data_IF_111187703710
#
_entry.id   IF_111187703710
#
_cell.length_a   1.000
_cell.length_b   1.000
_cell.length_c   1.000
_cell.angle_alpha   90.00
_cell.angle_beta   90.00
_cell.angle_gamma   90.00
#
_symmetry.space_group_name_H-M   'P 1'
#
loop_
_entity.id
_entity.type
_entity.pdbx_description
1 polymer ?
#
# COMPACT_ATOMS: atom_id res chain seq x y z
N UNK A 1 28.52 -0.47 11.29
CA UNK A 1 28.33 0.45 10.10
C UNK A 1 29.40 -0.24 8.72
N UNK A 2 28.23 -0.86 7.85
CA UNK A 2 29.11 -1.09 6.45
C UNK A 2 29.60 -0.12 5.79
N UNK A 3 30.47 0.11 6.13
CA UNK A 3 31.68 1.12 5.47
C UNK A 3 31.21 1.38 3.85
N UNK A 4 30.69 0.71 3.14
CA UNK A 4 30.58 0.73 1.41
C UNK A 4 29.65 1.57 1.53
N UNK A 5 28.67 2.24 1.91
CA UNK A 5 27.73 3.61 2.14
C UNK A 5 28.02 4.64 2.28
N UNK A 6 28.86 5.31 2.73
CA UNK A 6 29.34 6.44 3.46
C UNK A 6 30.52 6.78 2.27
N UNK A 7 30.21 8.01 1.76
CA UNK A 7 31.43 9.17 1.17
C UNK A 7 31.67 10.10 1.17
N UNK A 8 32.99 10.77 1.53
CA UNK A 8 33.48 12.21 1.73
C UNK A 8 33.36 12.85 0.63
N UNK A 9 32.89 14.19 1.15
CA UNK A 9 32.18 15.15 0.10
C UNK A 9 33.90 15.32 -0.81
N UNK A 10 35.14 15.09 0.00
CA UNK A 10 36.28 15.43 -0.80
C UNK A 10 36.55 14.24 -2.01
N UNK A 11 35.75 13.54 -1.77
CA UNK A 11 35.94 12.19 -2.82
C UNK A 11 35.45 12.32 -4.62
N UNK A 12 36.02 11.78 -5.51
CA UNK A 12 35.76 12.07 -6.82
C UNK A 12 34.34 11.15 -7.43
N UNK A 13 34.12 11.84 -8.53
CA UNK A 13 32.99 10.99 -8.80
C UNK A 13 33.30 10.31 -8.96
N UNK A 14 34.22 9.34 -9.65
CA UNK A 14 34.46 8.21 -10.34
C UNK A 14 34.78 7.23 -8.70
N UNK A 15 34.92 7.71 -8.03
CA UNK A 15 34.68 6.78 -6.42
C UNK A 15 33.63 7.03 -6.09
N UNK A 16 32.70 7.93 -6.33
CA UNK A 16 31.33 7.51 -6.04
C UNK A 16 30.70 6.65 -6.88
N UNK A 17 31.06 6.31 -8.49
CA UNK A 17 30.31 5.95 -9.51
C UNK A 17 30.55 4.09 -9.27
N UNK A 18 31.79 4.04 -8.59
CA UNK A 18 32.38 2.79 -8.20
C UNK A 18 31.51 1.81 -6.96
N UNK A 19 31.45 2.68 -5.91
CA UNK A 19 30.63 2.47 -5.30
C UNK A 19 29.23 1.97 -5.00
N UNK A 20 28.25 2.60 -6.17
CA UNK A 20 26.85 2.57 -6.21
C UNK A 20 26.89 1.40 -6.84
N UNK A 21 27.83 1.18 -7.61
CA UNK A 21 28.61 -0.26 -8.86
C UNK A 21 28.38 -1.53 -8.03
N UNK A 22 29.36 -1.41 -6.96
CA UNK A 22 29.52 -2.48 -6.14
C UNK A 22 28.72 -2.77 -5.05
N UNK A 23 27.80 -1.73 -4.30
CA UNK A 23 26.89 -1.97 -3.54
C UNK A 23 25.62 -2.22 -4.38
N UNK A 24 24.59 -2.33 -5.45
CA UNK A 24 23.76 -2.82 -5.81
C UNK A 24 21.99 -1.67 -5.19
N UNK A 25 22.71 -0.87 -4.26
CA UNK A 25 21.54 -0.30 -3.50
C UNK A 25 20.80 1.19 -3.59
N UNK A 26 21.83 1.51 -5.17
CA UNK A 26 21.54 2.58 -5.68
C UNK A 26 21.74 3.99 -4.90
N UNK A 27 22.16 4.28 -3.32
CA UNK A 27 22.00 5.39 -2.69
C UNK A 27 23.43 5.66 -2.23
N UNK A 28 24.33 6.32 -1.77
CA UNK A 28 25.18 6.72 -1.13
C UNK A 28 24.70 7.98 0.23
N UNK A 29 25.68 7.95 1.15
CA UNK A 29 25.56 9.29 2.17
C UNK A 29 26.94 10.10 2.08
N UNK A 30 26.79 11.18 2.06
CA UNK A 30 28.13 11.97 1.75
C UNK A 30 27.95 12.43 3.31
N UNK A 31 29.47 12.66 3.59
CA UNK A 31 30.20 13.31 4.78
C UNK A 31 31.03 13.89 4.69
N UNK A 32 31.20 15.03 5.17
CA UNK A 32 32.08 16.20 5.71
C UNK A 32 33.46 15.38 6.75
N UNK A 33 34.61 16.31 6.90
CA UNK A 33 35.57 15.60 7.43
C UNK A 33 35.16 15.61 9.20
N UNK A 34 34.22 15.63 9.61
CA UNK A 34 34.02 15.46 11.34
C UNK A 34 32.78 14.58 10.84
N UNK A 35 32.38 14.05 10.39
CA UNK A 35 31.02 12.65 10.21
C UNK A 35 29.99 13.05 9.93
N UNK A 36 29.74 14.72 9.62
CA UNK A 36 28.44 15.20 9.79
C UNK A 36 28.02 15.37 8.46
N UNK A 37 26.23 14.90 8.64
CA UNK A 37 25.73 14.77 6.95
C UNK A 37 25.63 15.62 5.96
N UNK A 38 25.87 16.12 4.81
CA UNK A 38 26.32 16.82 3.90
C UNK A 38 24.87 16.60 2.87
N UNK A 39 24.82 15.17 2.28
CA UNK A 39 23.65 14.91 1.95
C UNK A 39 23.58 13.41 1.18
N UNK A 40 22.91 13.03 0.39
CA UNK A 40 22.70 11.75 -0.52
C UNK A 40 23.15 12.01 -1.70
N UNK A 41 23.46 10.84 -2.47
CA UNK A 41 23.83 10.91 -3.56
C UNK A 41 22.74 9.51 -4.24
N UNK A 42 22.03 9.49 -5.46
CA UNK A 42 21.32 8.53 -5.94
C UNK A 42 21.52 8.21 -7.27
N UNK A 43 21.06 6.68 -7.98
CA UNK A 43 21.61 6.58 -9.42
C UNK A 43 20.44 7.66 -10.03
N UNK A 44 19.86 7.85 -9.71
CA UNK A 44 18.71 9.04 -10.06
C UNK A 44 19.40 10.40 -10.59
N UNK A 45 20.09 10.99 -9.08
CA UNK A 45 20.94 12.00 -9.28
C UNK A 45 21.98 12.29 -9.77
N UNK A 46 23.04 10.76 -10.36
CA UNK A 46 23.83 10.42 -10.87
C UNK A 46 23.97 10.68 -12.69
N UNK A 47 22.39 9.92 -12.71
CA UNK A 47 21.78 10.00 -14.38
C UNK A 47 21.56 11.52 -14.76
N UNK A 48 20.56 11.95 -13.84
CA UNK A 48 20.18 13.47 -14.39
C UNK A 48 21.41 14.38 -14.41
N UNK A 49 22.44 14.60 -13.81
CA UNK A 49 23.90 15.22 -13.40
C UNK A 49 24.27 14.99 -15.40
N UNK A 50 24.84 13.47 -15.49
CA UNK A 50 25.60 13.38 -16.60
C UNK A 50 24.30 13.81 -17.98
N UNK A 51 23.39 13.39 -17.97
CA UNK A 51 22.39 13.84 -18.94
C UNK A 51 22.62 15.63 -18.90
N UNK A 52 22.82 16.27 -17.67
CA UNK A 52 23.12 17.83 -17.75
C UNK A 52 24.31 17.78 -17.61
N UNK A 53 25.32 17.22 -18.25
CA UNK A 53 26.97 17.54 -18.69
C UNK A 53 27.16 17.93 -17.46
N UNK A 54 26.85 17.66 -16.00
CA UNK A 54 27.54 17.99 -14.91
C UNK A 54 29.02 17.27 -14.62
N UNK A 55 29.92 17.38 -14.01
CA UNK A 55 31.75 16.72 -13.64
C UNK A 55 31.64 16.95 -12.66
N UNK A 56 31.28 17.67 -11.48
CA UNK A 56 31.86 17.61 -10.31
C UNK A 56 30.97 17.01 -9.42
N UNK A 57 30.97 16.23 -8.48
CA UNK A 57 30.96 15.37 -7.42
C UNK A 57 29.57 15.89 -6.78
N UNK A 58 29.68 17.81 -6.35
CA UNK A 58 28.40 18.35 -5.97
C UNK A 58 27.51 19.02 -6.81
N UNK A 59 27.76 18.28 -7.84
CA UNK A 59 26.55 18.78 -8.60
C UNK A 59 25.88 17.62 -8.65
N UNK A 60 25.77 16.59 -8.15
CA UNK A 60 24.87 15.42 -7.91
C UNK A 60 24.53 15.16 -6.17
N UNK A 61 24.61 15.88 -5.21
CA UNK A 61 24.56 15.51 -3.93
C UNK A 61 23.19 16.34 -4.09
N UNK A 62 22.67 15.72 -3.31
CA UNK A 62 20.75 16.06 -2.63
C UNK A 62 20.98 16.61 -1.22
N UNK A 63 21.64 17.96 -1.26
CA UNK A 63 21.93 18.50 0.49
C UNK A 63 20.65 18.77 1.55
N UNK A 64 19.50 18.38 1.11
CA UNK A 64 18.09 18.13 1.57
C UNK A 64 17.95 16.90 2.08
N UNK A 65 18.38 15.64 2.36
CA UNK A 65 17.89 14.43 2.29
C UNK A 65 16.77 14.15 3.56
N UNK A 66 16.07 13.27 3.54
CA UNK A 66 15.64 13.36 4.84
C UNK A 66 16.30 12.09 5.51
N UNK A 67 16.50 12.51 6.99
CA UNK A 67 17.29 12.29 7.92
C UNK A 67 16.86 12.02 9.02
N UNK A 68 16.80 10.73 10.30
CA UNK A 68 15.94 10.56 11.58
C UNK A 68 17.34 11.07 12.37
N UNK A 69 16.91 11.14 13.73
CA UNK A 69 17.27 11.38 15.08
C UNK A 69 17.58 9.79 15.58
N UNK A 70 19.07 9.66 15.77
CA UNK A 70 19.57 8.71 16.50
C UNK A 70 18.43 7.85 17.89
N UNK A 71 17.75 9.07 18.28
CA UNK A 71 16.68 8.24 19.16
C UNK A 71 15.68 7.98 18.80
N UNK A 72 15.41 7.73 17.61
CA UNK A 72 14.31 7.46 16.80
C UNK A 72 14.02 5.76 16.69
N UNK A 73 13.06 5.62 17.62
CA UNK A 73 12.91 3.78 17.59
C UNK A 73 13.21 3.19 16.42
N UNK A 74 13.31 1.68 16.00
CA UNK A 74 13.86 1.47 15.04
C UNK A 74 12.71 0.86 14.05
N UNK A 75 11.44 0.78 14.56
CA UNK A 75 10.44 0.27 14.18
C UNK A 75 9.53 1.41 13.50
N UNK A 76 9.56 2.76 14.07
CA UNK A 76 9.06 4.12 13.71
C UNK A 76 10.39 4.56 12.80
N UNK A 77 11.68 4.13 12.60
CA UNK A 77 12.43 4.35 11.64
C UNK A 77 11.70 3.72 10.15
N UNK A 78 11.49 2.34 10.33
CA UNK A 78 11.48 1.53 9.50
C UNK A 78 10.03 2.47 8.42
N UNK A 79 8.87 2.56 9.18
CA UNK A 79 7.51 3.32 8.86
C UNK A 79 8.03 4.48 8.13
N UNK A 80 9.10 5.49 8.74
CA UNK A 80 9.30 6.29 7.84
C UNK A 80 9.89 5.84 6.38
N UNK A 81 10.71 5.25 6.57
CA UNK A 81 11.32 4.52 5.38
C UNK A 81 10.73 3.77 4.65
N UNK A 82 9.63 3.52 4.71
CA UNK A 82 8.41 2.91 3.51
C UNK A 82 7.66 3.62 3.25
N UNK A 83 6.89 4.77 4.36
CA UNK A 83 6.11 5.99 4.03
C UNK A 83 6.83 6.87 2.82
N UNK A 84 8.05 7.25 3.03
CA UNK A 84 8.73 8.03 2.08
C UNK A 84 9.44 7.42 0.91
N UNK A 85 8.95 6.35 0.49
CA UNK A 85 9.21 5.20 -0.21
C UNK A 85 11.34 5.13 -0.74
N UNK A 86 12.01 5.33 0.03
CA UNK A 86 13.30 5.04 0.28
C UNK A 86 13.43 3.97 0.77
N UNK A 87 14.82 3.54 -0.18
CA UNK A 87 15.61 2.49 0.39
C UNK A 87 16.72 1.99 1.67
N UNK A 88 17.35 3.70 1.95
CA UNK A 88 18.14 4.04 3.17
C UNK A 88 17.55 5.54 3.56
N UNK A 89 17.84 5.44 4.84
CA UNK A 89 17.82 6.52 5.60
C UNK A 89 18.74 6.85 6.54
N UNK A 90 19.71 8.49 6.17
CA UNK A 90 20.73 8.45 7.18
C UNK A 90 19.92 8.88 8.52
N UNK A 91 20.80 8.35 10.11
CA UNK A 91 20.57 8.45 11.42
C UNK A 91 21.66 9.54 11.88
N UNK A 92 21.21 10.48 12.24
CA UNK A 92 22.06 11.45 12.81
C UNK A 92 21.91 11.44 14.36
N UNK A 93 23.01 12.13 15.03
CA UNK A 93 22.72 12.87 16.78
C UNK A 93 22.00 14.20 16.45
N UNK A 94 22.05 14.95 17.25
CA UNK A 94 21.85 16.32 17.73
C UNK A 94 22.79 17.15 16.97
N UNK A 95 23.99 16.70 16.70
CA UNK A 95 24.90 17.54 16.37
C UNK A 95 25.06 17.52 14.91
N UNK A 96 24.61 16.53 14.49
CA UNK A 96 23.84 16.37 12.69
C UNK A 96 25.24 15.54 12.49
N UNK A 97 25.91 14.50 13.31
CA UNK A 97 26.75 13.50 13.04
C UNK A 97 26.18 12.25 12.34
N UNK A 98 26.62 11.91 11.36
CA UNK A 98 26.06 10.61 11.14
C UNK A 98 26.08 9.43 11.82
N UNK A 99 25.35 8.61 12.31
CA UNK A 99 25.58 7.89 13.66
C UNK A 99 25.35 6.29 12.65
N UNK A 100 24.54 6.16 11.64
CA UNK A 100 23.72 4.94 10.95
C UNK A 100 23.18 5.47 9.86
N UNK A 101 23.24 4.38 9.03
CA UNK A 101 22.36 4.47 7.79
C UNK A 101 21.35 3.05 7.57
N UNK A 102 20.50 3.68 8.19
CA UNK A 102 19.11 2.09 8.27
C UNK A 102 18.96 1.93 6.65
N UNK A 103 19.34 0.96 6.20
CA UNK A 103 18.63 -0.09 4.88
C UNK A 103 17.74 -0.24 5.53
N UNK A 104 16.97 -0.71 4.09
CA UNK A 104 16.06 -1.48 4.15
C UNK A 104 16.60 -2.19 3.60
N UNK A 105 17.26 -3.55 4.06
CA UNK A 105 17.98 -4.48 3.66
C UNK A 105 16.43 -5.60 3.16
N UNK A 106 16.71 -6.25 1.70
CA UNK A 106 15.48 -7.61 1.69
C UNK A 106 15.48 -8.61 2.34
N UNK A 107 16.75 -8.57 3.46
CA UNK A 107 16.61 -9.60 4.53
C UNK A 107 15.70 -9.35 5.86
N UNK A 108 15.20 -7.80 5.60
CA UNK A 108 13.93 -7.86 6.80
C UNK A 108 12.64 -7.48 6.72
N UNK A 109 12.36 -8.51 5.28
CA UNK A 109 11.23 -9.07 4.82
C UNK A 109 10.99 -9.71 6.05
N UNK A 110 10.49 -9.60 6.53
CA UNK A 110 10.11 -11.07 7.92
C UNK A 110 9.01 -11.38 6.85
N UNK A 111 9.09 -12.94 6.26
CA UNK A 111 8.05 -13.60 5.51
C UNK A 111 7.00 -13.81 6.58
N UNK A 112 5.58 -13.45 5.89
CA UNK A 112 4.46 -13.30 6.51
C UNK A 112 3.61 -14.65 5.98
N UNK A 113 3.55 -15.41 6.98
CA UNK A 113 2.27 -16.80 6.10
C UNK A 113 0.85 -16.12 6.43
N UNK A 114 0.89 -15.40 6.81
CA UNK A 114 -1.03 -14.72 6.67
C UNK A 114 -1.01 -14.49 4.91
N UNK A 115 -2.24 -15.40 4.41
CA UNK A 115 -2.97 -15.05 3.21
C UNK A 115 -3.68 -13.70 2.94
N UNK A 116 -3.63 -13.44 1.61
CA UNK A 116 -3.71 -12.53 1.09
C UNK A 116 -5.25 -12.64 -0.02
N UNK A 117 -6.18 -12.46 0.44
CA UNK A 117 -6.92 -12.61 -0.77
C UNK A 117 -7.77 -11.58 -1.23
N UNK A 118 -7.46 -11.42 -2.73
CA UNK A 118 -7.68 -10.58 -3.71
C UNK A 118 -9.27 -11.01 -4.08
N UNK A 119 -10.12 -9.96 -4.26
CA UNK A 119 -11.89 -10.19 -4.53
C UNK A 119 -11.21 -9.67 -6.54
N UNK A 120 -11.19 -10.50 -7.52
CA UNK A 120 -11.13 -10.22 -8.99
C UNK A 120 -11.65 -10.31 -9.91
N UNK A 121 -12.64 -10.61 -9.27
CA UNK A 121 -13.84 -11.34 -10.19
C UNK A 121 -14.85 -10.15 -10.75
N UNK A 122 -14.99 -8.69 -10.53
CA UNK A 122 -15.66 -8.14 -10.82
C UNK A 122 -15.28 -7.43 -12.76
N UNK A 123 -16.53 -7.37 -13.35
CA UNK A 123 -16.66 -7.11 -14.51
C UNK A 123 -15.98 -5.78 -14.68
N UNK A 124 -16.04 -5.11 -13.85
CA UNK A 124 -16.21 -2.95 -14.02
C UNK A 124 -16.48 -2.48 -15.29
N UNK A 125 -18.04 -2.83 -15.16
CA UNK A 125 -18.82 -2.14 -16.39
C UNK A 125 -18.90 -0.96 -16.38
N UNK A 126 -18.94 -0.01 -15.31
CA UNK A 126 -18.66 1.82 -14.81
C UNK A 126 -17.11 1.98 -15.97
N UNK A 127 -16.56 1.48 -16.28
CA UNK A 127 -14.97 1.82 -17.23
C UNK A 127 -15.53 1.94 -18.40
N UNK A 128 -16.85 1.41 -18.60
CA UNK A 128 -17.19 1.04 -20.27
C UNK A 128 -15.68 0.11 -21.24
N UNK A 129 -15.60 0.91 -22.45
CA UNK A 129 -14.73 0.63 -23.51
C UNK A 129 -13.71 -0.12 -22.51
N UNK A 130 -13.07 0.73 -21.75
CA UNK A 130 -11.63 -0.03 -20.74
C UNK A 130 -11.56 -1.18 -20.49
N UNK A 131 -12.67 -1.61 -20.18
CA UNK A 131 -12.79 -3.28 -19.93
C UNK A 131 -13.39 -4.02 -20.61
N UNK A 132 -13.63 -3.81 -21.60
CA UNK A 132 -14.06 -4.20 -22.75
C UNK A 132 -13.60 -5.64 -22.95
N UNK A 133 -12.23 -5.67 -23.75
CA UNK A 133 -11.40 -6.67 -24.07
C UNK A 133 -10.30 -6.91 -22.87
N UNK A 134 -10.15 -6.42 -21.77
CA UNK A 134 -8.89 -6.48 -20.62
C UNK A 134 -10.03 -6.77 -19.18
N UNK A 135 -9.88 -7.52 -18.00
CA UNK A 135 -10.37 -7.23 -17.22
C UNK A 135 -10.01 -5.99 -15.91
N UNK A 136 -11.11 -5.50 -15.15
CA UNK A 136 -10.33 -4.38 -14.36
C UNK A 136 -8.99 -4.66 -13.95
N UNK A 137 -9.13 -5.46 -13.22
CA UNK A 137 -7.55 -5.04 -12.32
C UNK A 137 -6.34 -5.53 -13.50
N UNK A 138 -6.72 -5.57 -14.77
CA UNK A 138 -5.46 -6.26 -15.20
C UNK A 138 -5.37 -4.46 -16.50
N UNK A 139 -6.20 -3.76 -16.18
CA UNK A 139 -5.79 -2.38 -16.94
C UNK A 139 -4.79 -1.69 -15.82
N UNK A 140 -3.72 -0.99 -16.75
CA UNK A 140 -2.85 -0.14 -16.43
C UNK A 140 -2.45 0.68 -15.78
N UNK A 141 -2.18 1.17 -14.43
CA UNK A 141 -1.92 1.98 -14.12
C UNK A 141 -0.24 2.34 -14.28
N UNK A 142 0.16 3.34 -14.95
CA UNK A 142 1.53 3.65 -14.92
C UNK A 142 1.56 2.25 -15.97
N UNK A 143 2.73 1.64 -15.99
CA UNK A 143 3.60 0.21 -16.62
C UNK A 143 3.46 -1.14 -16.81
N UNK A 144 2.59 -0.62 -15.18
CA UNK A 144 2.00 -2.36 -14.59
C UNK A 144 0.48 -2.29 -14.31
N UNK A 145 -0.20 -3.25 -14.81
CA UNK A 145 -1.47 -3.72 -14.11
C UNK A 145 -1.99 -3.14 -12.53
N UNK A 146 -3.09 -2.70 -12.48
CA UNK A 146 -3.63 -2.63 -10.93
C UNK A 146 -3.09 -3.51 -9.97
N UNK A 147 -3.64 -4.89 -10.39
CA UNK A 147 -3.32 -5.91 -10.00
C UNK A 147 -1.83 -6.19 -9.18
N UNK A 148 -1.37 -6.26 -10.30
CA UNK A 148 0.59 -6.04 -10.33
C UNK A 148 1.13 -5.20 -8.88
N UNK A 149 0.19 -3.88 -9.26
CA UNK A 149 0.84 -3.16 -7.95
C UNK A 149 0.65 -3.38 -6.54
N UNK A 150 -1.07 -3.68 -6.30
CA UNK A 150 -1.60 -4.44 -5.46
C UNK A 150 -1.00 -5.29 -4.71
N UNK A 151 -0.41 -6.37 -5.65
CA UNK A 151 0.37 -7.76 -4.96
C UNK A 151 2.13 -7.03 -4.36
N UNK A 152 2.36 -6.66 -5.54
CA UNK A 152 3.88 -5.68 -5.23
C UNK A 152 4.13 -5.00 -3.67
N UNK A 153 2.30 -4.32 -3.73
CA UNK A 153 2.11 -3.46 -2.34
C UNK A 153 2.53 -4.37 -0.96
N UNK A 154 1.85 -5.64 -1.50
CA UNK A 154 1.85 -6.35 -0.05
C UNK A 154 2.96 -7.16 -0.23
N UNK A 155 3.42 -7.40 -0.78
CA UNK A 155 4.72 -7.82 -1.32
C UNK A 155 6.28 -7.01 -0.72
N UNK A 156 5.85 -5.52 -0.57
CA UNK A 156 6.46 -4.77 0.07
C UNK A 156 6.80 -5.14 1.72
N UNK A 157 5.83 -5.63 2.36
CA UNK A 157 5.52 -5.26 3.42
C UNK A 157 5.56 -6.64 4.00
N UNK A 158 5.60 -7.61 3.32
CA UNK A 158 6.34 -9.15 4.04
C UNK A 158 4.92 -10.55 3.44
N UNK A 159 4.22 -9.89 3.18
CA UNK A 159 2.98 -11.13 2.27
C UNK A 159 3.42 -11.53 1.07
N UNK A 160 3.64 -12.71 1.06
CA UNK A 160 4.31 -13.62 -0.01
C UNK A 160 3.04 -14.91 -0.38
N UNK A 161 1.83 -14.76 -0.12
CA UNK A 161 1.18 -15.97 0.43
C UNK A 161 -0.19 -15.25 -0.57
N UNK A 162 -1.05 -15.42 -1.71
CA UNK A 162 -1.72 -14.86 -2.34
C UNK A 162 -3.07 -16.05 -2.46
N UNK A 163 -4.43 -15.73 -2.69
CA UNK A 163 -5.58 -16.22 -3.43
C UNK A 163 -6.41 -15.24 -4.05
N UNK A 164 -6.29 -15.71 -5.77
CA UNK A 164 -6.90 -14.52 -6.22
C UNK A 164 -8.43 -14.98 -6.63
N UNK A 165 -9.03 -14.26 -6.23
CA UNK A 165 -10.70 -14.87 -6.05
C UNK A 165 -11.20 -14.20 -8.06
N UNK A 166 -11.30 -15.52 -9.34
CA UNK A 166 -11.54 -14.91 -9.88
C UNK A 166 -12.35 -15.30 -10.71
N UNK A 167 -13.54 -14.59 -11.58
CA UNK A 167 -14.36 -14.59 -12.55
C UNK A 167 -14.41 -14.84 -14.39
N UNK A 168 -14.61 -13.29 -14.61
CA UNK A 168 -15.36 -13.25 -15.91
C UNK A 168 -13.17 -13.13 -16.35
N UNK A 169 -12.62 -13.47 -17.55
CA UNK A 169 -11.74 -13.35 -18.60
C UNK A 169 -10.36 -13.98 -17.34
N UNK A 170 -10.70 -14.93 -16.54
CA UNK A 170 -9.72 -15.16 -15.46
C UNK A 170 -8.22 -15.85 -16.17
N UNK A 171 -8.48 -15.93 -17.09
CA UNK A 171 -7.66 -16.83 -18.34
C UNK A 171 -6.38 -15.94 -18.34
N UNK A 172 -6.83 -14.75 -18.52
CA UNK A 172 -5.82 -13.30 -18.65
C UNK A 172 -5.09 -12.86 -17.45
N UNK A 173 -5.74 -13.34 -16.37
CA UNK A 173 -5.06 -12.70 -14.96
C UNK A 173 -4.28 -13.84 -14.74
N UNK A 174 -4.50 -15.11 -15.09
CA UNK A 174 -3.60 -16.34 -14.97
C UNK A 174 -2.49 -16.53 -15.90
N UNK A 175 -2.72 -16.18 -16.95
CA UNK A 175 -1.25 -16.40 -17.99
C UNK A 175 -0.44 -15.42 -17.71
N UNK A 176 -0.98 -13.96 -17.16
CA UNK A 176 -0.17 -12.69 -16.85
C UNK A 176 0.53 -13.35 -15.42
N UNK A 177 0.03 -13.83 -14.64
CA UNK A 177 0.92 -13.96 -12.86
C UNK A 177 1.30 -15.48 -12.69
N UNK A 178 0.62 -16.62 -13.59
CA UNK A 178 1.28 -17.66 -13.40
C UNK A 178 1.25 -18.42 -11.79
N UNK A 179 2.36 -18.73 -10.86
CA UNK A 179 2.46 -19.30 -9.94
C UNK A 179 2.89 -18.16 -8.81
N UNK A 180 3.28 -17.00 -9.74
CA UNK A 180 3.63 -15.33 -8.86
C UNK A 180 5.06 -15.44 -8.78
N UNK A 181 5.57 -16.82 -9.13
CA UNK A 181 7.25 -16.63 -8.90
C UNK A 181 8.02 -15.48 -9.60
N UNK A 182 7.72 -14.88 -10.90
CA UNK A 182 8.44 -13.78 -10.70
C UNK A 182 7.99 -12.69 -10.46
N UNK A 183 7.45 -12.64 -9.47
CA UNK A 183 7.28 -11.78 -8.37
C UNK A 183 7.69 -11.94 -7.31
N UNK A 184 8.47 -13.27 -6.63
CA UNK A 184 8.95 -13.44 -6.08
C UNK A 184 7.67 -13.44 -4.93
N UNK A 185 6.82 -14.13 -5.33
CA UNK A 185 5.36 -14.99 -4.16
C UNK A 185 4.67 -15.62 -4.57
N UNK A 186 3.69 -16.47 -3.77
CA UNK A 186 3.00 -17.81 -4.08
C UNK A 186 1.24 -17.22 -4.43
N UNK A 187 0.92 -17.87 -5.77
CA UNK A 187 -0.34 -17.56 -6.04
C UNK A 187 -1.40 -18.48 -6.22
N UNK A 188 -2.21 -19.09 -5.50
CA UNK A 188 -3.21 -19.33 -5.62
C UNK A 188 -4.68 -19.03 -6.37
N UNK A 189 -5.40 -19.84 -7.23
CA UNK A 189 -6.84 -19.10 -7.94
C UNK A 189 -7.72 -20.05 -7.53
N UNK A 190 -8.71 -19.46 -7.36
CA UNK A 190 -10.02 -19.66 -6.94
C UNK A 190 -11.00 -19.36 -8.44
N UNK A 191 -11.66 -19.95 -8.69
CA UNK A 191 -12.67 -19.92 -10.08
C UNK A 191 -14.17 -19.78 -9.59
N UNK A 192 -14.88 -18.81 -9.64
CA UNK A 192 -16.65 -18.97 -9.15
C UNK A 192 -17.14 -19.05 -10.63
N UNK A 193 -17.93 -19.86 -10.59
CA UNK A 193 -18.60 -20.35 -11.98
C UNK A 193 -19.49 -19.36 -12.12
N UNK A 194 -20.47 -19.06 -10.68
CA UNK A 194 -21.36 -17.91 -10.96
C UNK A 194 -20.94 -16.85 -10.11
N UNK A 195 -21.60 -15.67 -10.12
CA UNK A 195 -21.51 -14.84 -9.07
C UNK A 195 -22.10 -14.66 -7.87
N UNK A 196 -20.87 -15.64 -6.84
CA UNK A 196 -21.34 -15.88 -5.45
C UNK A 196 -21.39 -14.10 -4.72
N UNK A 197 -20.49 -13.05 -5.16
CA UNK A 197 -20.64 -11.99 -4.28
C UNK A 197 -18.96 -11.39 -4.13
N UNK A 198 -19.30 -10.39 -3.15
CA UNK A 198 -18.02 -10.00 -2.89
C UNK A 198 -17.48 -11.25 -1.40
N UNK A 199 -18.06 -11.59 -0.67
CA UNK A 199 -18.02 -12.52 0.46
C UNK A 199 -18.22 -13.55 0.09
N UNK A 200 -19.28 -14.33 -0.56
CA UNK A 200 -19.20 -15.16 -1.10
C UNK A 200 -18.43 -15.97 -1.93
N UNK A 201 -17.53 -15.47 -2.72
CA UNK A 201 -16.55 -16.21 -3.10
C UNK A 201 -15.32 -16.86 -1.94
N UNK A 202 -15.41 -16.28 -0.89
CA UNK A 202 -14.62 -16.47 0.20
C UNK A 202 -15.11 -18.18 0.36
N UNK A 203 -16.14 -18.42 0.50
CA UNK A 203 -16.84 -19.27 0.59
C UNK A 203 -16.05 -20.57 -0.11
N UNK A 204 -15.86 -20.37 -1.47
CA UNK A 204 -15.01 -21.60 -2.05
C UNK A 204 -13.53 -21.54 -1.82
N UNK A 205 -12.67 -20.54 -0.80
CA UNK A 205 -11.34 -21.05 0.28
C UNK A 205 -11.59 -21.87 0.94
N UNK A 206 -10.83 -23.28 0.69
CA UNK A 206 -10.73 -24.47 1.84
C UNK A 206 -10.16 -23.55 2.97
N UNK A 207 -10.69 -23.26 4.38
CA UNK A 207 -10.42 -22.96 5.95
C UNK A 207 -9.18 -23.52 6.07
N UNK A 208 -8.87 -24.86 5.41
CA UNK A 208 -7.50 -25.60 5.92
C UNK A 208 -6.34 -24.67 5.41
N UNK A 209 -6.27 -23.49 4.52
CA UNK A 209 -5.43 -22.61 3.72
C UNK A 209 -4.97 -21.39 4.64
N UNK A 210 -5.89 -21.41 5.46
CA UNK A 210 -5.90 -20.34 6.17
C UNK A 210 -5.34 -20.35 7.93
N UNK A 211 -4.11 -20.35 7.99
CA UNK A 211 -3.41 -20.83 9.14
C UNK A 211 -3.67 -19.73 9.79
N UNK A 212 -3.78 -18.85 9.81
CA UNK A 212 -4.05 -17.32 11.10
C UNK A 212 -4.80 -16.50 10.11
N UNK A 213 -4.99 -15.29 10.87
CA UNK A 213 -5.91 -13.88 10.22
C UNK A 213 -5.29 -13.67 8.75
N UNK A 214 -6.11 -13.47 7.73
CA UNK A 214 -5.77 -13.05 6.40
C UNK A 214 -6.44 -11.68 5.80
N UNK A 215 -5.62 -11.46 5.16
CA UNK A 215 -6.08 -10.34 4.41
C UNK A 215 -7.58 -10.43 3.15
N UNK A 216 -8.28 -9.56 3.17
CA UNK A 216 -9.45 -9.74 2.21
C UNK A 216 -8.98 -8.46 1.39
N UNK A 217 -9.11 -8.04 -0.13
CA UNK A 217 -8.79 -6.67 -0.31
C UNK A 217 -9.57 -6.72 -2.02
N UNK A 218 -9.99 -5.94 -2.12
CA UNK A 218 -10.52 -5.60 -3.64
C UNK A 218 -9.67 -5.20 -4.77
N UNK A 219 -10.10 -5.88 -5.82
CA UNK A 219 -8.81 -5.93 -6.92
C UNK A 219 -8.50 -4.34 -7.33
N UNK A 220 -9.06 -3.33 -7.01
CA UNK A 220 -9.13 -2.15 -7.96
C UNK A 220 -9.28 -1.22 -6.96
N UNK A 221 -8.05 -1.23 -5.81
CA UNK A 221 -7.71 -0.58 -4.53
C UNK A 221 -6.49 -0.08 -4.93
N UNK A 222 -5.84 1.12 -4.63
CA UNK A 222 -4.00 1.40 -4.81
C UNK A 222 -4.39 1.93 -3.46
N UNK A 223 -3.27 1.89 -2.56
CA UNK A 223 -2.83 2.38 -1.43
C UNK A 223 -1.94 1.75 -1.13
N UNK A 224 -1.29 2.76 -0.04
CA UNK A 224 -0.33 3.05 0.86
C UNK A 224 -0.24 2.53 2.08
N UNK A 225 -0.91 1.76 2.18
CA UNK A 225 -1.79 1.33 3.99
C UNK A 225 -0.35 0.13 4.42
N UNK A 226 -0.17 0.71 5.72
CA UNK A 226 0.76 -0.16 6.64
C UNK A 226 -0.01 -1.46 6.53
N UNK A 227 0.25 -2.29 6.00
CA UNK A 227 -0.61 -3.46 6.36
C UNK A 227 -0.22 -4.25 7.63
N UNK A 228 1.35 -3.88 8.11
CA UNK A 228 1.95 -4.60 9.46
C UNK A 228 0.75 -4.09 10.30
N UNK A 229 1.05 -2.62 10.70
CA UNK A 229 0.09 -1.83 11.41
C UNK A 229 -1.06 -2.43 11.27
N UNK A 230 -1.96 -2.54 10.26
CA UNK A 230 -2.91 -3.18 10.27
C UNK A 230 -3.29 -4.74 10.94
N UNK A 231 -2.63 -5.41 10.34
CA UNK A 231 -2.82 -6.78 11.28
C UNK A 231 -2.18 -6.65 12.66
N UNK A 232 -1.64 -5.93 13.06
CA UNK A 232 -1.01 -6.18 14.45
C UNK A 232 -2.54 -5.20 15.32
N UNK A 233 -2.63 -4.24 14.98
CA UNK A 233 -3.77 -3.67 15.31
C UNK A 233 -5.43 -4.92 15.17
N UNK A 234 -5.04 -5.67 14.31
CA UNK A 234 -6.40 -6.47 14.39
C UNK A 234 -5.50 -7.80 15.41
N UNK A 235 -4.89 -8.23 15.29
CA UNK A 235 -4.39 -8.90 16.80
C UNK A 235 -4.59 -8.75 18.28
N UNK A 236 -4.19 -7.41 18.42
CA UNK A 236 -4.38 -6.48 19.64
C UNK A 236 -5.88 -6.75 20.17
N UNK A 237 -6.89 -6.03 19.18
CA UNK A 237 -8.01 -6.39 19.25
C UNK A 237 -8.61 -7.73 19.46
N UNK A 238 -8.23 -8.42 19.08
CA UNK A 238 -8.45 -10.14 19.23
C UNK A 238 -10.24 -10.33 18.92
N UNK A 239 -10.41 -9.48 17.66
CA UNK A 239 -11.48 -9.17 16.87
C UNK A 239 -11.96 -10.25 16.36
N UNK A 240 -12.99 -10.62 15.74
CA UNK A 240 -13.48 -11.75 14.73
C UNK A 240 -12.82 -10.95 13.29
N UNK A 241 -13.33 -9.85 13.14
CA UNK A 241 -12.73 -9.31 11.54
C UNK A 241 -12.63 -7.42 12.12
N UNK A 242 -11.87 -6.90 11.34
CA UNK A 242 -11.61 -5.83 11.20
C UNK A 242 -11.33 -4.99 9.88
N UNK A 243 -11.92 -3.79 10.33
CA UNK A 243 -12.28 -3.03 8.54
C UNK A 243 -11.40 -2.07 7.97
N UNK A 244 -10.56 -2.11 7.38
CA UNK A 244 -9.77 -0.47 7.10
C UNK A 244 -10.96 0.73 6.84
N UNK A 245 -10.97 1.51 6.95
CA UNK A 245 -11.70 2.88 6.71
C UNK A 245 -11.10 3.86 6.55
N UNK A 246 -11.23 4.75 5.38
CA UNK A 246 -10.50 5.94 4.96
C UNK A 246 -11.52 7.22 5.32
N UNK A 247 -11.09 8.03 6.33
CA UNK A 247 -11.66 9.33 6.88
C UNK A 247 -12.08 10.50 5.78
N UNK A 248 -13.04 10.59 4.98
CA UNK A 248 -13.53 11.26 4.33
C UNK A 248 -14.23 12.64 4.75
N UNK A 249 -14.03 14.00 4.14
CA UNK A 249 -15.49 14.78 4.50
C UNK A 249 -16.18 15.22 2.85
N UNK A 250 -17.38 15.55 2.82
CA UNK A 250 -18.31 15.93 1.98
C UNK A 250 -19.01 17.08 2.16
N UNK A 251 -18.59 18.11 1.54
CA UNK A 251 -19.03 19.43 1.32
C UNK A 251 -20.77 19.25 0.75
N UNK A 252 -21.58 19.37 1.55
CA UNK A 252 -22.67 19.32 1.35
C UNK A 252 -22.70 21.31 0.22
N UNK A 253 -23.37 20.87 -0.96
CA UNK A 253 -23.21 22.56 -1.91
C UNK A 253 -23.96 23.36 -1.50
N UNK A 254 -24.89 23.04 -0.51
CA UNK A 254 -26.40 24.10 0.05
C UNK A 254 -25.97 24.51 1.34
N UNK A 255 -27.03 25.31 1.44
CA UNK A 255 -27.03 25.99 3.24
C UNK A 255 -27.47 24.21 3.82
N UNK A 256 -27.07 24.29 4.93
CA UNK A 256 -28.43 23.13 5.73
C UNK A 256 -28.89 23.99 7.14
N UNK A 257 -29.93 23.82 7.06
CA UNK A 257 -31.21 24.84 7.85
C UNK A 257 -31.59 23.40 8.85
N UNK A 258 -30.98 23.93 10.13
CA UNK A 258 -31.88 23.19 11.31
C UNK A 258 -32.98 24.19 12.14
N UNK A 259 -34.17 22.97 12.17
CA UNK A 259 -35.47 23.57 12.98
C UNK A 259 -35.23 22.93 13.51
N UNK A 260 -36.52 23.57 14.75
CA UNK A 260 -37.40 22.85 15.73
C UNK A 260 -38.87 21.77 14.91
N UNK A 261 -39.38 21.33 16.35
CA UNK A 261 -40.74 20.45 15.75
C UNK A 261 -41.48 21.81 14.91
N UNK A 262 -41.73 23.00 15.17
CA UNK A 262 -42.28 24.13 14.67
C UNK A 262 -42.33 24.48 13.25
N UNK A 263 -40.79 24.47 12.86
CA UNK A 263 -40.33 24.53 11.77
C UNK A 263 -39.36 25.89 11.92
N UNK A 264 -39.12 26.40 13.04
CA UNK A 264 -38.48 27.64 13.70
C UNK A 264 -36.98 27.11 13.36
N UNK A 265 -36.49 27.85 12.57
CA UNK A 265 -35.04 27.91 11.91
C UNK A 265 -34.31 28.18 13.74
N UNK A 266 -33.15 27.14 13.85
CA UNK A 266 -32.40 27.33 15.09
C UNK A 266 -31.20 27.85 14.24
N UNK A 267 -30.61 27.23 13.04
CA UNK A 267 -29.44 27.21 13.18
C UNK A 267 -29.21 27.12 11.31
N UNK A 268 -28.00 27.96 10.38
CA UNK A 268 -28.77 27.97 9.46
C UNK A 268 -26.28 27.55 9.07
N UNK A 269 -26.18 26.57 8.82
CA UNK A 269 -24.72 26.77 8.46
C UNK A 269 -24.46 26.57 6.78
N UNK A 270 -23.96 27.51 6.02
CA UNK A 270 -23.90 27.67 4.66
C UNK A 270 -22.58 26.45 4.63
N UNK A 271 -23.03 25.65 3.22
CA UNK A 271 -22.15 24.81 2.59
C UNK A 271 -21.18 24.00 3.61
N UNK A 272 -21.89 23.58 5.00
CA UNK A 272 -21.01 22.30 5.97
C UNK A 272 -20.18 21.23 5.44
N UNK A 273 -19.71 21.07 5.65
CA UNK A 273 -18.50 19.77 5.49
C UNK A 273 -18.84 18.27 6.58
N UNK A 274 -19.00 17.52 6.08
CA UNK A 274 -19.60 16.44 7.01
C UNK A 274 -18.23 15.13 7.09
N UNK A 275 -17.93 15.03 8.41
CA UNK A 275 -17.01 13.51 7.83
C UNK A 275 -18.05 12.83 7.98
N UNK A 276 -17.00 11.76 7.43
CA UNK A 276 -17.86 10.60 7.46
C UNK A 276 -16.42 9.20 7.05
N UNK A 277 -16.24 7.86 7.47
CA UNK A 277 -15.43 7.13 7.20
C UNK A 277 -15.75 5.91 6.51
N UNK A 278 -15.15 6.39 5.14
CA UNK A 278 -15.54 5.52 4.31
C UNK A 278 -14.71 4.05 4.45
N UNK A 279 -15.96 2.61 3.80
CA UNK A 279 -14.89 1.52 3.54
C UNK A 279 -14.04 1.60 2.44
N UNK A 280 -12.82 1.10 3.02
CA UNK A 280 -11.56 1.23 1.99
C UNK A 280 -11.72 -0.07 1.15
N UNK A 281 -12.39 -1.02 1.52
CA UNK A 281 -12.44 -2.14 0.61
C UNK A 281 -11.47 -3.47 1.23
N UNK A 282 -10.57 -3.21 1.64
CA UNK A 282 -9.78 -3.83 2.71
C UNK A 282 -9.95 -4.46 4.50
N UNK A 283 -9.60 -5.22 4.44
CA UNK A 283 -9.98 -6.50 5.75
C UNK A 283 -9.19 -7.26 6.43
N UNK A 284 -9.38 -7.68 7.76
CA UNK A 284 -8.98 -8.77 8.30
C UNK A 284 -9.27 -9.35 9.08
N UNK A 285 -9.14 -10.98 8.61
CA UNK A 285 -10.78 -11.57 9.16
C UNK A 285 -9.65 -12.92 9.85
N UNK A 286 -10.05 -13.37 10.85
CA UNK A 286 -9.59 -14.63 11.07
C UNK A 286 -10.69 -15.85 10.47
N UNK A 287 -10.03 -17.00 10.33
CA UNK A 287 -10.46 -18.08 9.68
C UNK A 287 -11.99 -18.33 10.04
N UNK A 288 -12.36 -17.76 11.13
CA UNK A 288 -13.96 -18.35 11.77
C UNK A 288 -14.64 -17.56 10.86
N UNK A 289 -13.99 -16.39 10.52
CA UNK A 289 -15.06 -15.56 9.44
C UNK A 289 -16.25 -16.54 8.19
N UNK A 290 -15.41 -17.38 7.45
CA UNK A 290 -15.38 -18.40 6.68
C UNK A 290 -16.83 -19.26 7.25
N UNK A 291 -17.29 -19.38 8.03
CA UNK A 291 -18.16 -20.39 9.11
C UNK A 291 -19.49 -19.48 8.78
N UNK A 292 -19.47 -17.96 8.85
CA UNK A 292 -20.21 -17.41 9.01
C UNK A 292 -20.67 -16.95 7.24
N UNK A 293 -19.99 -17.42 6.05
CA UNK A 293 -20.63 -17.23 4.59
C UNK A 293 -21.16 -18.95 3.92
N UNK A 294 -22.42 -18.48 4.08
CA UNK A 294 -23.12 -19.25 2.88
C UNK A 294 -22.55 -20.36 1.70
N UNK A 295 -22.51 -21.18 1.86
CA UNK A 295 -21.84 -21.60 0.92
C UNK A 295 -22.80 -21.69 -0.53
N UNK A 296 -22.60 -21.34 -1.42
CA UNK A 296 -23.25 -21.56 -3.09
C UNK A 296 -24.03 -20.25 -2.93
N UNK A 297 -23.90 -19.43 -2.51
CA UNK A 297 -25.16 -18.27 -2.23
C UNK A 297 -24.35 -17.00 -2.70
N UNK A 298 -25.26 -16.31 -3.43
CA UNK A 298 -24.95 -14.63 -3.49
C UNK A 298 -24.90 -13.84 -1.90
N UNK A 299 -23.58 -13.37 -1.79
CA UNK A 299 -22.98 -12.80 -0.39
C UNK A 299 -22.08 -11.80 -0.61
N UNK A 300 -22.94 -10.57 -0.07
CA UNK A 300 -22.00 -9.47 0.02
C UNK A 300 -21.21 -9.29 1.15
N UNK A 301 -19.95 -8.45 0.91
CA UNK A 301 -19.21 -7.54 2.12
C UNK A 301 -20.02 -7.40 3.15
N UNK A 302 -20.88 -6.42 2.90
CA UNK A 302 -21.80 -5.68 3.85
C UNK A 302 -22.71 -6.37 4.53
N UNK A 303 -23.03 -7.72 4.26
CA UNK A 303 -23.78 -9.12 4.80
C UNK A 303 -23.10 -9.38 5.60
N UNK A 304 -21.68 -9.85 4.69
CA UNK A 304 -20.79 -10.44 6.14
C UNK A 304 -19.95 -9.56 7.40
N UNK A 305 -20.19 -8.42 7.14
CA UNK A 305 -19.60 -7.04 8.16
C UNK A 305 -21.25 -7.40 9.13
N UNK A 306 -22.08 -6.90 8.95
CA UNK A 306 -23.19 -7.68 9.69
C UNK A 306 -23.33 -8.56 10.73
N UNK A 307 -23.02 -9.54 9.85
CA UNK A 307 -23.31 -11.10 10.48
C UNK A 307 -21.93 -10.90 11.42
N UNK A 308 -20.72 -10.56 11.09
CA UNK A 308 -19.58 -10.35 12.48
C UNK A 308 -19.92 -9.97 13.17
N UNK A 309 -20.85 -8.35 13.09
CA UNK A 309 -20.83 -7.51 14.02
C UNK A 309 -22.03 -7.98 15.25
N UNK A 310 -22.37 -9.01 14.69
CA UNK A 310 -23.50 -9.71 15.89
C UNK A 310 -22.08 -10.44 16.99
N UNK A 311 -21.52 -11.26 16.68
CA UNK A 311 -20.28 -11.72 17.13
C UNK A 311 -19.92 -11.12 18.39
N UNK A 312 -19.50 -11.47 19.64
CA UNK A 312 -19.04 -11.20 20.85
C UNK A 312 -17.45 -10.82 20.84
N UNK A 313 -16.77 -11.52 19.71
CA UNK A 313 -15.38 -10.84 19.71
C UNK A 313 -15.76 -9.81 18.04
N UNK A 314 -16.91 -9.53 17.93
CA UNK A 314 -16.92 -8.14 17.55
C UNK A 314 -15.95 -7.85 15.86
N UNK A 315 -16.51 -6.14 15.55
CA UNK A 315 -15.59 -6.11 13.61
C UNK A 315 -15.51 -4.42 14.72
N UNK A 316 -13.89 -4.14 14.29
CA UNK A 316 -12.88 -3.00 14.18
C UNK A 316 -13.14 -2.34 13.10
N UNK A 317 -13.06 -0.81 13.48
CA UNK A 317 -12.64 -0.04 12.03
C UNK A 317 -10.79 0.06 12.48
N UNK A 318 -10.03 0.50 11.33
CA UNK A 318 -8.76 0.66 11.70
C UNK A 318 -9.09 1.63 10.69
N UNK A 319 -8.96 3.28 11.24
CA UNK A 319 -8.75 4.47 10.82
C UNK A 319 -7.10 4.46 9.76
N UNK A 320 -7.51 4.50 8.59
CA UNK A 320 -5.65 4.84 7.73
C UNK A 320 -5.72 6.29 7.37
N UNK A 321 -4.34 6.53 7.42
CA UNK A 321 -4.39 8.28 6.85
C UNK A 321 -3.63 8.04 5.82
N UNK A 322 -3.00 7.29 5.03
CA UNK A 322 -2.29 6.64 3.96
C UNK A 322 -3.01 7.04 2.96
N UNK A 323 -2.67 7.07 1.78
CA UNK A 323 -2.54 6.90 0.09
C UNK A 323 -3.89 5.69 -0.09
N UNK A 324 -5.07 5.78 -0.29
CA UNK A 324 -6.33 5.23 -0.93
C UNK A 324 -6.92 5.63 -2.23
N UNK A 325 -7.03 5.50 -3.08
CA UNK A 325 -7.73 5.16 -4.39
C UNK A 325 -8.73 3.82 -4.67
N UNK A 326 -10.11 3.97 -4.74
CA UNK A 326 -10.70 2.75 -5.60
C UNK A 326 -10.78 3.35 -6.87
N UNK A 327 -10.31 2.52 -7.62
CA UNK A 327 -10.59 2.88 -9.19
C UNK A 327 -11.66 2.53 -9.78
N UNK A 328 -12.87 3.34 -9.25
CA UNK A 328 -14.36 2.98 -10.20
C UNK A 328 -14.79 3.15 -11.17
N UNK A 329 -14.35 4.64 -11.92
CA UNK A 329 -14.44 4.98 -12.69
C UNK A 329 -13.65 5.90 -13.39
N UNK A 330 -14.10 6.36 -14.83
CA UNK A 330 -13.09 7.15 -15.56
C UNK A 330 -12.05 7.69 -15.44
N UNK A 331 -12.74 8.49 -14.40
CA UNK A 331 -11.99 10.19 -13.40
C UNK A 331 -10.77 9.34 -12.58
N UNK A 332 -11.12 8.17 -11.56
CA UNK A 332 -10.45 7.82 -10.77
C UNK A 332 -9.36 7.32 -11.47
N UNK A 333 -9.55 6.38 -12.52
CA UNK A 333 -8.14 5.66 -13.29
C UNK A 333 -7.25 6.67 -13.91
N UNK A 334 -7.87 7.94 -14.32
CA UNK A 334 -7.02 8.65 -15.06
C UNK A 334 -6.32 9.36 -13.77
N UNK A 335 -6.83 9.86 -12.67
CA UNK A 335 -6.58 10.66 -11.39
C UNK A 335 -5.20 9.30 -10.67
N UNK A 336 -5.59 7.71 -10.80
CA UNK A 336 -4.57 6.62 -10.26
C UNK A 336 -2.75 6.73 -11.23
N UNK A 337 -3.28 7.29 -12.91
CA UNK A 337 -2.20 7.56 -13.68
C UNK A 337 -1.58 8.55 -13.25
N UNK A 338 -2.34 9.57 -12.73
CA UNK A 338 -1.55 11.47 -13.08
C UNK A 338 -0.84 11.45 -11.27
N UNK A 339 -1.14 10.70 -10.43
CA UNK A 339 -1.07 10.44 -8.98
C UNK A 339 0.54 9.75 -8.93
N UNK A 340 0.39 8.59 -10.03
CA UNK A 340 1.77 7.48 -9.88
C UNK A 340 3.01 8.75 -10.57
N UNK A 341 2.97 9.97 -11.17
CA UNK A 341 3.49 10.66 -12.13
C UNK A 341 4.42 11.93 -11.16
N UNK A 342 3.58 11.88 -9.46
CA UNK A 342 3.68 12.65 -9.19
C UNK A 342 4.12 11.61 -8.23
N UNK A 343 4.56 10.43 -7.69
CA UNK A 343 5.14 9.45 -6.78
C UNK A 343 4.70 9.69 -5.67
N UNK A 344 2.96 9.45 -5.85
CA UNK A 344 2.13 9.99 -4.38
C UNK A 344 1.93 8.28 -3.80
N UNK A 345 2.46 7.59 -4.68
CA UNK A 345 2.44 6.10 -4.37
C UNK A 345 3.40 4.86 -5.01
#
# INVERSE_FOLDING_TARGET
MKKSLVLSENSTLEEALKILDENGNGTLTVVDDEGRLIGLITDGDVRRGILNKKNDLKDFINFHPLKLSSNTPRVEALKILRSAHRRQIPIIDDRGVLKDVLILDDYEFTPRTNVVVIMAGGLGTRLGDLTKDVPKPMLKVGNRPILENIITCFRDFGFYRFILCLNYKSEIIRNYFGDGSQWGVVIDYTLEEKRLGTAGALSLIPKEKMDDSFFVTNADILTTVDFVSFLEFHNRSKAIGSVCVKKNQYQIPFAKINFDERFLIREVQEKPAVEYFANAGIYVFKPEVLDLIPSNAYFDMPDLLERIKTQSDGLFAYVMEDYWLDIGRKEDYRSANEDLNWGEF
#
